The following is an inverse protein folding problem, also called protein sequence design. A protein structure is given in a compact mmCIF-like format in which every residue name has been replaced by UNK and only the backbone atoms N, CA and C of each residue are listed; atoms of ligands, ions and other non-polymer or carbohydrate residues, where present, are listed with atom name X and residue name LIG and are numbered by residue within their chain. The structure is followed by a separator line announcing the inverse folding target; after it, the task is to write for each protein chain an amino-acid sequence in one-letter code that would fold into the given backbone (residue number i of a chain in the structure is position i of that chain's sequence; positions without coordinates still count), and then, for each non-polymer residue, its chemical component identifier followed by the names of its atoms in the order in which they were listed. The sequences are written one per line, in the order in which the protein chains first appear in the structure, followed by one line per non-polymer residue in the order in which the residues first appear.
data_IF_215576556496
#
_entry.id   IF_215576556496
#
_cell.length_a   1.000
_cell.length_b   1.000
_cell.length_c   1.000
_cell.angle_alpha   90.00
_cell.angle_beta   90.00
_cell.angle_gamma   90.00
#
_symmetry.space_group_name_H-M   'P 1'
#
loop_
_entity.id
_entity.type
_entity.pdbx_description
1 polymer ?
#
# COMPACT_ATOMS: atom_id res chain seq x y z
N UNK A 1 9.55 3.66 19.21
CA UNK A 1 8.67 4.71 18.10
C UNK A 1 8.90 4.71 16.21
N UNK A 2 10.33 4.68 16.44
CA UNK A 2 11.28 5.48 15.08
C UNK A 2 10.86 3.77 14.31
N UNK A 3 10.81 2.57 14.54
CA UNK A 3 10.12 1.27 13.76
C UNK A 3 9.04 1.51 12.73
N UNK A 4 8.08 1.75 14.08
CA UNK A 4 6.69 1.87 12.95
C UNK A 4 6.48 3.24 12.41
N UNK A 5 7.15 4.08 12.56
CA UNK A 5 7.63 5.17 11.37
C UNK A 5 7.98 4.84 10.26
N UNK A 6 9.15 4.28 10.23
CA UNK A 6 10.28 3.89 9.30
C UNK A 6 9.61 2.88 8.31
N UNK A 7 8.63 1.89 9.21
CA UNK A 7 7.48 1.26 8.30
C UNK A 7 6.51 1.63 7.92
N UNK A 8 5.64 2.61 7.98
CA UNK A 8 5.23 3.27 7.86
C UNK A 8 5.67 4.40 6.38
N UNK A 9 6.58 4.99 6.07
CA UNK A 9 7.31 5.48 5.70
C UNK A 9 7.62 4.35 4.71
N UNK A 10 7.90 3.28 4.68
CA UNK A 10 8.38 2.29 3.92
C UNK A 10 6.83 1.90 3.16
N UNK A 11 6.08 1.60 3.42
CA UNK A 11 4.81 1.27 2.98
C UNK A 11 3.61 2.57 1.95
N UNK A 12 4.60 3.59 2.39
CA UNK A 12 3.78 4.93 1.52
C UNK A 12 4.53 4.79 0.40
N UNK A 13 6.04 4.67 0.80
CA UNK A 13 7.10 4.78 -0.86
C UNK A 13 6.61 3.36 -1.35
N UNK A 14 6.18 1.54 -0.88
CA UNK A 14 5.79 1.00 -1.56
C UNK A 14 4.07 1.36 -2.30
N UNK A 15 3.79 1.86 -1.80
CA UNK A 15 2.04 2.49 -2.44
C UNK A 15 2.37 3.07 -4.25
N UNK A 16 3.02 4.48 -3.40
CA UNK A 16 3.40 5.29 -4.67
C UNK A 16 4.30 5.21 -5.76
N UNK A 17 5.33 3.74 -5.72
CA UNK A 17 6.01 3.12 -6.60
C UNK A 17 5.12 2.07 -7.42
N UNK A 18 4.29 1.39 -6.97
CA UNK A 18 3.16 0.49 -7.19
C UNK A 18 2.06 1.35 -8.59
N UNK A 19 1.69 2.50 -7.51
CA UNK A 19 0.75 3.95 -8.77
C UNK A 19 1.65 3.50 -9.68
N UNK A 20 2.88 4.56 -9.77
CA UNK A 20 3.83 4.84 -10.55
C UNK A 20 3.53 3.67 -12.14
N UNK A 21 4.20 2.65 -11.62
CA UNK A 21 4.13 1.51 -12.45
C UNK A 21 3.28 0.76 -12.70
N UNK A 22 1.88 1.38 -12.82
CA UNK A 22 0.38 0.96 -12.52
C UNK A 22 0.19 1.86 -13.96
N UNK A 23 0.43 3.55 -13.53
CA UNK A 23 0.05 3.96 -14.49
C UNK A 23 0.94 4.53 -15.67
N UNK A 24 2.58 3.69 -15.33
CA UNK A 24 3.21 3.38 -16.97
C UNK A 24 3.00 2.73 -17.97
N UNK A 25 2.47 1.23 -17.16
CA UNK A 25 1.80 -0.09 -17.53
C UNK A 25 0.76 0.81 -18.51
N UNK A 26 0.17 1.03 -17.76
CA UNK A 26 -0.96 1.93 -18.91
C UNK A 26 -1.05 2.47 -19.98
N UNK A 27 -0.25 3.61 -20.21
CA UNK A 27 0.88 4.56 -21.16
C UNK A 27 1.39 3.67 -22.13
N UNK A 28 2.15 2.65 -21.98
CA UNK A 28 3.28 2.05 -22.65
C UNK A 28 2.59 0.37 -23.08
N UNK A 29 1.24 0.44 -22.75
CA UNK A 29 0.37 -0.76 -23.41
C UNK A 29 0.41 -1.39 -24.82
N UNK A 30 1.49 -2.29 -25.20
CA UNK A 30 1.49 -2.61 -26.83
C UNK A 30 0.12 -3.70 -27.02
N UNK A 31 -0.61 -4.24 -26.24
CA UNK A 31 -2.01 -4.76 -26.65
C UNK A 31 -1.33 -6.27 -26.32
N UNK A 32 -0.19 -6.52 -25.85
CA UNK A 32 0.08 -7.85 -25.92
C UNK A 32 -0.24 -8.90 -24.76
N UNK A 33 -0.49 -10.26 -24.87
CA UNK A 33 -1.02 -11.71 -24.00
C UNK A 33 -0.25 -10.91 -22.42
N UNK A 34 1.30 -10.41 -22.62
CA UNK A 34 2.33 -10.02 -21.71
C UNK A 34 1.87 -8.63 -21.04
N UNK A 35 1.31 -7.76 -21.76
CA UNK A 35 0.81 -6.76 -20.82
C UNK A 35 -0.23 -7.15 -20.37
N UNK A 36 -1.34 -7.98 -20.49
CA UNK A 36 -2.44 -7.82 -19.82
C UNK A 36 -1.98 -8.47 -18.42
N UNK A 37 -0.96 -9.72 -18.72
CA UNK A 37 -0.80 -10.09 -17.37
C UNK A 37 -0.01 -9.22 -16.32
N UNK A 38 0.62 -8.62 -16.71
CA UNK A 38 1.53 -7.49 -16.20
C UNK A 38 0.77 -6.57 -15.51
N UNK A 39 -0.86 -5.75 -16.36
CA UNK A 39 -1.50 -5.16 -15.68
C UNK A 39 -2.52 -5.75 -14.60
N UNK A 40 -3.11 -6.79 -15.06
CA UNK A 40 -3.53 -7.53 -13.58
C UNK A 40 -3.01 -7.64 -12.58
N UNK A 41 -1.79 -7.88 -12.32
CA UNK A 41 -0.07 -8.03 -11.33
C UNK A 41 -0.21 -7.06 -10.66
N UNK A 42 -0.59 -5.63 -11.68
CA UNK A 42 0.40 -4.13 -11.02
C UNK A 42 -1.12 -4.07 -10.39
N UNK A 43 -2.35 -4.14 -10.98
CA UNK A 43 -3.78 -3.52 -9.93
C UNK A 43 -4.15 -4.45 -8.60
N UNK A 44 -4.06 -6.05 -9.06
CA UNK A 44 -4.16 -6.23 -7.55
C UNK A 44 -2.67 -5.88 -6.59
N UNK A 45 -1.58 -5.88 -6.93
CA UNK A 45 -0.88 -5.10 -6.39
C UNK A 45 -0.99 -4.12 -5.53
N UNK A 46 -1.23 -2.98 -6.45
CA UNK A 46 -2.36 -1.82 -6.26
C UNK A 46 -2.98 -1.49 -5.03
N UNK A 47 -3.84 -2.91 -5.56
CA UNK A 47 -5.11 -2.40 -4.47
C UNK A 47 -4.53 -3.16 -2.73
N UNK A 48 -3.63 -4.34 -3.05
CA UNK A 48 -2.75 -4.85 -1.59
C UNK A 48 -2.37 -3.71 -1.08
N UNK A 49 -1.44 -3.17 -1.46
CA UNK A 49 -0.23 -2.03 -0.78
C UNK A 49 -1.59 -0.97 -0.35
N UNK A 50 -2.49 -0.32 -0.92
CA UNK A 50 -3.35 0.15 0.05
C UNK A 50 -4.16 -0.19 0.61
N UNK A 51 -5.18 -1.25 0.99
CA UNK A 51 -5.43 -1.81 2.22
C UNK A 51 -4.28 -2.28 3.04
N UNK A 52 -3.00 -2.52 2.60
CA UNK A 52 -2.38 -2.89 4.02
C UNK A 52 -1.61 -1.82 5.00
N UNK A 53 -1.92 -0.26 3.98
CA UNK A 53 -1.29 1.27 4.02
C UNK A 53 -2.12 1.31 5.14
N UNK A 54 -3.37 1.14 5.21
CA UNK A 54 -5.18 1.25 5.64
C UNK A 54 -5.13 0.55 7.08
N UNK A 55 -4.97 -0.63 7.15
CA UNK A 55 -4.94 -1.55 8.26
C UNK A 55 -3.61 -0.70 9.42
N UNK A 56 -2.65 -0.89 8.55
CA UNK A 56 -1.44 -0.20 9.46
C UNK A 56 -1.74 0.98 10.02
N UNK A 57 -2.77 1.61 9.60
CA UNK A 57 -2.79 3.20 10.03
C UNK A 57 -4.26 2.79 11.36
N UNK A 58 -5.28 1.95 10.58
CA UNK A 58 -6.00 1.47 11.76
C UNK A 58 -5.69 0.70 12.67
N UNK A 59 -4.42 -0.50 12.91
CA UNK A 59 -4.39 -1.03 13.94
C UNK A 59 -3.22 0.29 15.11
N UNK A 60 -2.68 0.92 14.31
CA UNK A 60 -1.91 2.03 15.15
C UNK A 60 -3.40 2.58 15.99
N UNK A 61 -4.43 3.30 15.46
CA UNK A 61 -5.29 3.74 15.94
C UNK A 61 -5.75 2.79 17.17
N UNK A 62 -5.96 1.88 17.01
CA UNK A 62 -6.93 1.08 17.97
C UNK A 62 -5.37 0.73 19.46
N UNK A 63 -4.47 0.53 18.92
CA UNK A 63 -3.46 0.75 20.01
C UNK A 63 -3.25 1.80 20.57
N UNK A 64 -3.58 3.15 20.21
CA UNK A 64 -3.55 4.55 20.99
C UNK A 64 -4.59 4.48 21.83
N UNK A 65 -5.98 4.30 21.00
CA UNK A 65 -7.31 3.85 22.06
C UNK A 65 -7.18 2.57 23.06
N UNK A 66 -6.77 1.66 22.54
CA UNK A 66 -6.56 0.80 23.99
C UNK A 66 -5.65 1.22 25.42
N UNK A 67 -4.82 1.97 24.91
CA UNK A 67 -3.67 2.81 25.55
C UNK A 67 -4.24 3.53 26.61
N UNK A 68 -5.30 4.37 25.77
CA UNK A 68 -6.14 5.62 26.80
C UNK A 68 -6.79 4.34 27.44
N UNK A 69 -7.75 3.77 26.89
CA UNK A 69 -8.91 2.86 27.65
C UNK A 69 -7.86 2.24 28.98
N UNK A 70 -7.18 1.46 28.82
CA UNK A 70 -6.42 1.34 29.83
C UNK A 70 -6.00 2.23 31.62
N UNK A 71 -6.05 3.61 31.12
CA UNK A 71 -5.79 4.52 32.24
C UNK A 71 -6.73 4.94 32.44
N UNK A 72 -8.37 4.44 32.56
CA UNK A 72 -9.56 5.15 33.20
C UNK A 72 -9.90 3.55 33.49
#
# INVERSE_FOLDING_TARGET
MSFYKDFRLKLLRDVKRIENDYDASLKNNSGSEEDMELFFELAFKRRMSEYTFSEHNRAKHMMFKSALDSIQ
#
